data_IF_985383192008
#
_entry.id   IF_985383192008
#
_cell.length_a   1.000
_cell.length_b   1.000
_cell.length_c   1.000
_cell.angle_alpha   90.00
_cell.angle_beta   90.00
_cell.angle_gamma   90.00
#
_symmetry.space_group_name_H-M   'P 1'
#
loop_
_entity.id
_entity.type
_entity.pdbx_description
1 polymer ?
#
# COMPACT_ATOMS: atom_id res chain seq x y z
N UNK A 1 -24.46 -18.00 -19.94
CA UNK A 1 -24.21 -16.38 -19.80
C UNK A 1 -22.45 -16.56 -19.83
N UNK A 2 -21.61 -17.97 -19.87
CA UNK A 2 -19.62 -17.33 -20.58
C UNK A 2 -20.07 -17.22 -21.72
N UNK A 3 -20.66 -18.47 -22.85
CA UNK A 3 -20.96 -18.23 -24.01
C UNK A 3 -21.19 -16.80 -24.68
N UNK A 4 -22.10 -16.38 -24.33
CA UNK A 4 -22.65 -14.45 -24.58
C UNK A 4 -21.42 -13.74 -24.15
N UNK A 5 -20.47 -14.09 -23.21
CA UNK A 5 -19.21 -13.04 -22.92
C UNK A 5 -18.37 -13.36 -23.46
N UNK A 6 -17.76 -14.83 -23.94
CA UNK A 6 -17.27 -15.09 -25.74
C UNK A 6 -17.67 -14.79 -26.80
N UNK A 7 -18.69 -14.68 -27.33
CA UNK A 7 -19.93 -13.66 -28.26
C UNK A 7 -19.02 -12.70 -28.20
N UNK A 8 -19.58 -11.85 -26.95
CA UNK A 8 -19.29 -10.26 -26.86
C UNK A 8 -17.86 -10.27 -27.31
N UNK A 9 -16.39 -10.64 -27.13
CA UNK A 9 -15.65 -10.36 -26.87
C UNK A 9 -15.09 -10.74 -28.30
N UNK A 10 -15.59 -11.80 -28.90
CA UNK A 10 -15.42 -12.38 -30.70
C UNK A 10 -16.29 -10.81 -31.31
N UNK A 11 -17.43 -10.18 -31.11
CA UNK A 11 -18.12 -9.12 -31.54
C UNK A 11 -16.86 -7.59 -32.05
N UNK A 12 -16.46 -7.98 -30.27
CA UNK A 12 -15.57 -6.78 -30.09
C UNK A 12 -14.24 -6.73 -30.64
N UNK A 13 -13.48 -7.91 -30.87
CA UNK A 13 -12.49 -7.94 -32.23
C UNK A 13 -13.05 -8.03 -33.41
N UNK A 14 -13.92 -8.20 -33.20
CA UNK A 14 -14.48 -7.74 -35.12
C UNK A 14 -15.11 -6.45 -35.31
N UNK A 15 -15.17 -5.85 -34.43
CA UNK A 15 -15.13 -4.33 -34.26
C UNK A 15 -14.52 -3.26 -34.53
N UNK A 16 -13.03 -3.61 -33.85
CA UNK A 16 -11.87 -2.91 -33.09
C UNK A 16 -10.81 -2.99 -34.19
N UNK A 17 -10.95 -4.36 -34.68
CA UNK A 17 -10.03 -4.63 -35.89
C UNK A 17 -8.99 -5.73 -33.99
N UNK A 18 -8.61 -5.59 -33.11
CA UNK A 18 -8.22 -6.53 -32.70
C UNK A 18 -8.21 -7.86 -32.57
N UNK A 19 -7.10 -8.75 -32.23
CA UNK A 19 -7.44 -9.91 -32.06
C UNK A 19 -6.99 -10.00 -30.58
N UNK A 20 -7.75 -11.08 -29.61
CA UNK A 20 -7.30 -11.71 -28.62
C UNK A 20 -6.28 -12.37 -28.53
N UNK A 21 -4.91 -12.55 -27.60
CA UNK A 21 -4.12 -13.50 -27.33
C UNK A 21 -4.23 -14.57 -26.59
N UNK A 22 -5.39 -15.56 -26.68
CA UNK A 22 -5.71 -16.68 -25.87
C UNK A 22 -4.10 -17.51 -25.08
N UNK A 23 -2.89 -17.05 -25.88
CA UNK A 23 -1.66 -17.91 -24.60
C UNK A 23 -1.48 -17.06 -23.70
N UNK A 24 -1.80 -15.48 -24.01
CA UNK A 24 -1.61 -14.59 -22.87
C UNK A 24 -2.62 -14.11 -21.92
N UNK A 25 -3.99 -15.06 -22.14
CA UNK A 25 -5.36 -14.93 -21.65
C UNK A 25 -5.31 -16.43 -20.62
N UNK A 26 -5.81 -15.38 -19.31
CA UNK A 26 -6.02 -16.72 -18.43
C UNK A 26 -7.64 -16.61 -17.97
N UNK A 27 -8.27 -17.52 -17.41
CA UNK A 27 -9.68 -17.37 -16.83
C UNK A 27 -8.92 -17.58 -15.00
N UNK A 28 -9.51 -17.05 -14.33
CA UNK A 28 -9.34 -17.72 -12.96
C UNK A 28 -11.14 -17.39 -12.36
N UNK A 29 -11.37 -19.00 -11.59
CA UNK A 29 -12.55 -19.28 -11.45
C UNK A 29 -12.83 -19.52 -9.80
N UNK A 30 -13.19 -18.76 -9.00
CA UNK A 30 -13.87 -19.05 -8.09
C UNK A 30 -14.67 -19.91 -7.29
N UNK A 31 -15.00 -20.18 -5.94
CA UNK A 31 -16.30 -20.99 -5.96
C UNK A 31 -16.70 -22.12 -6.72
N UNK A 32 -15.45 -22.53 -7.83
CA UNK A 32 -16.04 -23.80 -8.73
C UNK A 32 -15.34 -24.90 -8.32
N UNK A 33 -15.84 -26.50 -8.29
CA UNK A 33 -14.96 -27.28 -8.31
C UNK A 33 -13.78 -27.50 -9.49
N UNK A 34 -12.35 -28.04 -9.70
CA UNK A 34 -12.04 -27.86 -10.35
C UNK A 34 -12.26 -28.69 -12.00
N UNK A 35 -13.33 -29.60 -11.80
CA UNK A 35 -13.95 -30.22 -13.15
C UNK A 35 -14.49 -29.34 -13.93
N UNK A 36 -15.57 -28.18 -13.06
CA UNK A 36 -16.15 -27.19 -13.97
C UNK A 36 -15.66 -25.86 -14.33
N UNK A 37 -14.50 -25.62 -13.41
CA UNK A 37 -13.27 -24.37 -13.69
C UNK A 37 -12.80 -24.70 -14.94
N UNK A 38 -12.44 -26.11 -14.93
CA UNK A 38 -12.02 -26.47 -16.63
C UNK A 38 -12.47 -26.03 -17.46
N UNK A 39 -13.79 -26.80 -17.10
CA UNK A 39 -14.63 -26.53 -18.15
C UNK A 39 -15.72 -25.16 -18.82
N UNK A 40 -15.52 -24.29 -17.50
CA UNK A 40 -15.42 -23.09 -18.28
C UNK A 40 -13.87 -22.17 -18.58
N UNK A 41 -12.60 -22.56 -18.33
CA UNK A 41 -11.32 -22.07 -19.26
C UNK A 41 -11.14 -22.66 -20.70
N UNK A 42 -12.40 -24.05 -21.30
CA UNK A 42 -12.06 -24.69 -22.30
C UNK A 42 -13.04 -23.94 -23.02
N UNK A 43 -14.40 -23.55 -22.73
CA UNK A 43 -15.77 -22.98 -23.25
C UNK A 43 -14.65 -21.43 -23.93
N UNK A 44 -13.94 -20.67 -22.72
CA UNK A 44 -13.16 -19.29 -23.51
C UNK A 44 -12.39 -19.43 -23.97
N UNK A 45 -11.61 -20.49 -24.72
CA UNK A 45 -10.43 -21.22 -25.03
C UNK A 45 -9.06 -20.11 -24.32
N UNK A 46 -9.55 -20.14 -22.87
CA UNK A 46 -8.46 -19.66 -22.11
C UNK A 46 -7.63 -20.64 -21.17
N UNK A 47 -6.13 -20.54 -20.83
CA UNK A 47 -5.37 -21.16 -19.83
C UNK A 47 -6.17 -21.07 -18.02
N UNK A 48 -6.57 -22.17 -17.97
CA UNK A 48 -6.76 -22.20 -16.13
C UNK A 48 -6.11 -21.12 -15.17
N UNK A 49 -6.19 -20.11 -15.14
CA UNK A 49 -5.20 -19.36 -13.94
C UNK A 49 -5.45 -20.17 -12.70
N UNK A 50 -4.22 -19.21 -11.89
CA UNK A 50 -4.51 -19.97 -10.44
C UNK A 50 -4.15 -18.53 -9.09
N UNK A 51 -4.52 -18.35 -7.92
CA UNK A 51 -3.88 -17.46 -7.42
C UNK A 51 -2.32 -18.12 -6.73
N UNK A 52 -1.76 -17.06 -6.38
CA UNK A 52 -1.52 -16.14 -6.88
C UNK A 52 -1.06 -15.51 -7.85
N UNK A 53 -1.78 -14.08 -8.91
CA UNK A 53 -1.30 -13.90 -9.95
C UNK A 53 -0.57 -12.65 -10.14
N UNK A 54 0.12 -12.30 -10.61
CA UNK A 54 0.65 -10.88 -11.18
C UNK A 54 0.11 -9.55 -12.01
N UNK A 55 -0.54 -8.73 -11.53
CA UNK A 55 -1.25 -8.08 -12.46
C UNK A 55 -0.42 -6.41 -12.19
N UNK A 56 0.05 -5.86 -13.33
CA UNK A 56 1.18 -4.72 -13.44
C UNK A 56 1.56 -4.61 -12.92
N UNK A 57 2.59 -5.96 -12.18
CA UNK A 57 3.60 -6.04 -11.36
C UNK A 57 3.11 -6.32 -10.04
N UNK A 58 1.83 -6.12 -9.99
CA UNK A 58 1.49 -6.30 -8.40
C UNK A 58 0.68 -7.74 -8.52
N UNK A 59 1.06 -8.59 -7.04
CA UNK A 59 0.60 -9.76 -6.87
C UNK A 59 -0.65 -9.30 -6.47
N UNK A 60 -1.53 -10.30 -7.09
CA UNK A 60 -2.91 -10.44 -6.52
C UNK A 60 -3.48 -12.02 -5.58
N UNK A 61 -4.02 -12.14 -4.90
CA UNK A 61 -4.37 -13.08 -3.95
C UNK A 61 -5.74 -12.79 -3.43
N UNK A 62 -6.37 -14.49 -3.22
CA UNK A 62 -7.76 -14.37 -2.73
C UNK A 62 -7.52 -14.39 -1.67
N UNK A 63 -6.20 -14.83 -0.91
CA UNK A 63 -5.95 -14.84 0.78
C UNK A 63 -5.08 -13.60 0.60
N UNK A 64 -4.44 -13.53 2.31
CA UNK A 64 -3.79 -12.33 2.58
C UNK A 64 -2.43 -12.59 2.30
N UNK A 65 -1.19 -11.92 1.47
CA UNK A 65 -0.28 -11.67 0.64
C UNK A 65 0.84 -12.24 1.68
N UNK A 66 1.18 -13.26 1.57
CA UNK A 66 2.87 -13.41 2.43
C UNK A 66 4.04 -12.95 1.87
N UNK A 67 4.92 -13.08 2.96
CA UNK A 67 6.25 -12.58 2.82
C UNK A 67 6.78 -13.13 1.17
N UNK A 68 6.65 -14.11 1.09
CA UNK A 68 7.17 -15.13 -0.51
C UNK A 68 6.27 -14.52 -1.66
N UNK A 69 5.44 -13.46 -1.44
CA UNK A 69 4.39 -13.41 -2.60
C UNK A 69 4.88 -12.27 -2.89
N UNK A 70 5.55 -11.56 -1.73
CA UNK A 70 5.72 -10.15 -2.14
C UNK A 70 7.22 -9.58 -2.53
N UNK A 71 8.03 -10.57 -2.48
CA UNK A 71 9.56 -10.69 -2.19
C UNK A 71 10.20 -10.59 -3.47
N UNK A 72 9.34 -11.34 -4.43
CA UNK A 72 9.67 -10.77 -6.12
C UNK A 72 9.73 -9.59 -5.99
N UNK A 73 8.90 -8.85 -6.00
CA UNK A 73 8.97 -7.41 -6.52
C UNK A 73 9.95 -6.70 -5.55
N UNK A 74 10.74 -7.09 -4.18
CA UNK A 74 11.72 -6.17 -3.64
C UNK A 74 13.18 -7.22 -4.77
N UNK A 75 13.11 -8.34 -4.98
CA UNK A 75 14.36 -9.12 -5.40
C UNK A 75 14.37 -8.25 -6.75
N UNK A 76 13.37 -7.86 -7.84
CA UNK A 76 13.51 -7.05 -9.30
C UNK A 76 14.16 -5.78 -8.58
N UNK A 77 14.16 -5.16 -7.21
CA UNK A 77 14.55 -3.81 -7.04
C UNK A 77 16.21 -4.16 -6.83
N UNK A 78 16.59 -5.68 -6.54
CA UNK A 78 17.63 -5.81 -6.24
C UNK A 78 18.48 -5.91 -7.59
N UNK A 79 18.16 -6.45 -8.37
CA UNK A 79 18.84 -6.59 -9.78
C UNK A 79 18.43 -5.11 -10.40
N UNK A 80 17.97 -4.29 -10.07
CA UNK A 80 18.04 -3.09 -10.75
C UNK A 80 19.77 -2.47 -10.81
N UNK A 81 19.87 -2.70 -9.10
CA UNK A 81 21.04 -2.22 -8.38
C UNK A 81 22.19 -2.77 -8.75
N UNK A 82 22.43 -4.21 -8.44
CA UNK A 82 23.44 -4.85 -9.18
C UNK A 82 24.38 -4.73 -10.12
N UNK A 83 23.63 -3.57 -11.43
CA UNK A 83 24.41 -3.57 -12.19
C UNK A 83 25.21 -1.71 -11.78
N UNK A 84 24.91 -1.64 -10.97
CA UNK A 84 25.13 -0.14 -10.48
C UNK A 84 26.61 -0.06 -9.84
N UNK A 85 27.43 0.19 -10.97
CA UNK A 85 28.89 0.22 -10.45
C UNK A 85 29.53 1.77 -9.57
N UNK A 86 28.81 1.80 -7.71
CA UNK A 86 28.71 2.31 -7.04
C UNK A 86 30.15 3.08 -7.18
N UNK A 87 31.49 2.18 -7.68
CA UNK A 87 32.74 3.02 -7.99
C UNK A 87 33.11 4.21 -8.67
N UNK A 88 32.31 4.57 -10.06
CA UNK A 88 31.97 5.35 -10.21
C UNK A 88 31.23 6.18 -9.78
N UNK A 89 30.00 6.52 -8.78
CA UNK A 89 29.56 7.30 -8.68
C UNK A 89 29.91 7.77 -7.26
N UNK A 90 30.26 9.03 -7.03
CA UNK A 90 29.77 10.01 -5.95
C UNK A 90 29.15 9.44 -4.80
N UNK A 91 29.52 9.70 -3.24
CA UNK A 91 28.68 9.57 -2.33
C UNK A 91 27.17 10.26 -2.61
N UNK A 92 26.94 11.66 -3.05
CA UNK A 92 25.99 12.20 -3.46
C UNK A 92 24.48 11.71 -4.36
N UNK A 93 25.62 11.56 -5.60
CA UNK A 93 25.36 10.46 -6.95
C UNK A 93 24.36 9.18 -6.06
N UNK A 94 25.26 8.65 -5.46
CA UNK A 94 24.57 7.23 -5.17
C UNK A 94 23.01 7.50 -4.57
N UNK A 95 22.85 8.83 -3.12
CA UNK A 95 21.42 9.01 -2.97
C UNK A 95 20.70 9.26 -3.86
N UNK A 96 20.90 10.29 -4.63
CA UNK A 96 19.93 10.92 -5.77
C UNK A 96 19.75 9.75 -6.03
N UNK A 97 20.35 8.36 -6.71
CA UNK A 97 19.87 7.34 -7.41
C UNK A 97 19.30 6.41 -6.62
N UNK A 98 19.34 5.92 -5.38
CA UNK A 98 18.68 5.13 -4.60
C UNK A 98 17.35 6.13 -4.22
N UNK A 99 17.38 7.46 -4.20
CA UNK A 99 16.12 8.42 -3.61
C UNK A 99 14.85 7.81 -4.97
N UNK A 100 15.31 8.47 -6.47
CA UNK A 100 14.85 8.45 -7.39
C UNK A 100 14.43 7.38 -7.97
N UNK A 101 15.28 6.04 -8.09
CA UNK A 101 14.93 5.36 -9.02
C UNK A 101 14.59 3.58 -7.93
N UNK A 102 15.39 3.54 -7.04
CA UNK A 102 14.85 2.06 -6.27
C UNK A 102 14.14 2.30 -5.47
N UNK A 103 13.07 3.08 -5.43
CA UNK A 103 11.84 3.68 -4.13
C UNK A 103 10.93 3.53 -5.13
N UNK A 104 10.31 4.00 -6.76
CA UNK A 104 9.27 4.19 -7.36
C UNK A 104 8.60 2.45 -7.19
N UNK A 105 9.20 1.76 -7.78
CA UNK A 105 8.66 0.21 -7.97
C UNK A 105 8.20 -0.10 -7.00
N UNK A 106 8.79 0.10 -5.79
CA UNK A 106 8.32 -0.62 -4.37
C UNK A 106 7.55 0.12 -3.64
N UNK A 107 7.28 1.79 -4.26
CA UNK A 107 5.99 2.84 -3.82
C UNK A 107 4.68 2.45 -4.71
N UNK A 108 4.42 1.87 -5.70
CA UNK A 108 3.75 1.44 -5.99
C UNK A 108 2.87 0.42 -5.33
N UNK A 109 3.65 -0.94 -5.03
CA UNK A 109 3.08 -2.01 -4.26
C UNK A 109 3.15 -1.36 -2.81
N UNK A 110 3.73 -0.42 -2.50
CA UNK A 110 3.31 -0.19 -1.06
C UNK A 110 2.45 0.79 -0.77
N UNK A 111 1.29 1.42 -2.06
CA UNK A 111 0.85 1.85 -2.00
C UNK A 111 -0.92 1.36 -1.86
N UNK A 112 -1.06 -0.08 -1.92
CA UNK A 112 -1.93 -1.07 -1.13
C UNK A 112 -1.43 -1.92 -0.43
N UNK A 113 0.15 -2.13 -0.35
CA UNK A 113 0.29 -3.42 0.62
C UNK A 113 0.81 -2.90 2.05
N UNK A 114 0.35 -3.39 2.76
CA UNK A 114 1.56 -3.12 3.94
C UNK A 114 2.97 -4.00 3.90
N UNK A 115 4.08 -3.93 3.77
CA UNK A 115 5.42 -4.72 3.74
C UNK A 115 5.47 -5.35 5.25
N UNK A 116 5.81 -6.81 4.98
CA UNK A 116 6.49 -7.00 6.54
C UNK A 116 7.79 -6.47 6.88
N UNK A 117 7.61 -6.55 8.05
CA UNK A 117 9.60 -6.26 8.37
C UNK A 117 10.39 -6.25 7.73
N UNK A 118 10.26 -8.08 7.65
CA UNK A 118 11.51 -8.64 7.01
C UNK A 118 12.03 -8.18 5.42
N UNK A 119 11.03 -7.62 4.81
CA UNK A 119 10.86 -6.65 3.77
C UNK A 119 11.84 -5.28 3.48
N UNK A 120 11.23 -4.87 4.55
CA UNK A 120 11.89 -3.30 4.97
C UNK A 120 13.36 -3.91 5.37
N UNK A 121 13.64 -4.73 5.97
CA UNK A 121 15.03 -4.90 6.16
C UNK A 121 15.66 -5.35 4.80
N UNK A 122 15.30 -6.35 4.23
CA UNK A 122 15.77 -6.88 2.74
C UNK A 122 16.21 -5.15 1.98
N UNK A 123 14.99 -4.38 1.78
CA UNK A 123 15.40 -3.41 0.67
C UNK A 123 15.87 -2.21 1.83
N UNK A 124 16.81 -2.31 2.87
CA UNK A 124 17.25 -1.38 3.73
C UNK A 124 18.42 -2.14 3.43
N UNK A 125 18.84 -3.56 3.63
CA UNK A 125 20.37 -4.32 3.58
C UNK A 125 20.50 -3.73 1.82
N UNK A 126 19.65 -3.87 0.72
CA UNK A 126 20.22 -3.27 -0.69
C UNK A 126 20.63 -2.37 -0.92
N UNK A 127 19.98 -1.07 -0.17
CA UNK A 127 20.40 0.30 -0.35
C UNK A 127 21.51 0.64 0.46
N UNK A 128 21.62 -0.04 1.93
CA UNK A 128 23.11 0.21 2.81
C UNK A 128 23.82 -0.47 2.13
N UNK A 129 24.03 -1.77 1.02
CA UNK A 129 25.10 -2.45 0.42
C UNK A 129 25.31 -1.74 -0.82
N UNK A 130 25.13 -0.90 -1.59
CA UNK A 130 24.78 0.38 -2.62
C UNK A 130 25.20 0.88 -2.19
N UNK A 131 25.02 2.05 -1.65
CA UNK A 131 25.88 2.99 -0.81
C UNK A 131 27.37 3.39 -0.03
N UNK A 132 27.48 1.54 0.63
CA UNK A 132 28.39 1.76 1.44
C UNK A 132 29.76 0.98 0.60
N UNK A 133 29.26 0.72 -1.12
CA UNK A 133 29.88 -0.09 -2.14
C UNK A 133 31.31 0.82 -2.38
N UNK A 134 32.40 0.28 -1.78
CA UNK A 134 34.09 0.35 -1.99
C UNK A 134 34.37 0.62 -4.00
N UNK A 135 35.72 0.87 -3.79
CA UNK A 135 36.48 0.92 -4.99
C UNK A 135 36.63 -0.49 -5.09
N UNK A 136 36.72 -1.35 -6.12
CA UNK A 136 36.98 -3.04 -6.18
C UNK A 136 36.98 -3.92 -5.44
N UNK A 137 35.53 -4.10 -5.54
CA UNK A 137 34.65 -4.75 -4.32
C UNK A 137 35.06 -5.13 -2.90
N UNK A 138 36.05 -4.26 -2.65
CA UNK A 138 36.17 -3.85 -0.99
C UNK A 138 35.01 -3.47 -0.67
N UNK A 139 34.71 -4.08 0.53
CA UNK A 139 33.63 -3.61 1.42
C UNK A 139 34.42 -2.79 1.95
N UNK A 140 33.86 -1.16 2.54
CA UNK A 140 33.80 -0.48 3.37
C UNK A 140 33.53 -0.16 4.40
N UNK A 141 34.09 0.23 5.39
CA UNK A 141 33.45 -0.40 7.21
C UNK A 141 32.12 0.99 6.99
N UNK A 142 31.11 0.36 7.58
CA UNK A 142 29.81 0.84 7.69
C UNK A 142 30.41 2.12 8.83
N UNK A 143 30.40 3.55 8.68
CA UNK A 143 31.14 4.72 9.74
C UNK A 143 29.80 4.93 10.78
N UNK A 144 28.68 4.90 9.96
CA UNK A 144 27.29 5.66 10.42
C UNK A 144 25.78 4.34 10.29
N UNK A 145 25.40 4.05 11.28
CA UNK A 145 24.06 2.93 11.19
C UNK A 145 22.91 3.49 9.82
N UNK A 146 22.34 2.37 9.50
CA UNK A 146 21.48 2.71 7.90
C UNK A 146 20.29 3.53 8.60
N UNK A 147 19.54 3.53 9.93
CA UNK A 147 18.75 4.35 10.24
C UNK A 147 18.61 5.78 10.33
N UNK A 148 20.05 5.99 10.92
CA UNK A 148 20.74 7.45 11.09
C UNK A 148 21.15 8.31 9.82
N UNK A 149 21.26 7.37 8.64
CA UNK A 149 21.93 7.74 7.14
C UNK A 149 20.21 8.48 6.86
N UNK A 150 19.21 7.24 7.23
CA UNK A 150 17.77 7.75 6.73
C UNK A 150 16.84 8.84 6.94
N UNK A 151 17.98 9.74 7.87
CA UNK A 151 17.23 10.38 8.57
C UNK A 151 17.35 11.95 7.52
N UNK A 152 16.36 13.09 7.80
CA UNK A 152 16.15 14.06 7.16
C UNK A 152 17.53 14.68 7.01
N UNK A 153 17.49 15.69 6.19
CA UNK A 153 19.02 16.29 5.98
C UNK A 153 19.06 17.35 7.13
N UNK A 154 17.41 17.96 7.45
CA UNK A 154 17.57 18.58 8.82
C UNK A 154 17.94 18.68 10.00
N UNK A 155 17.97 16.74 10.06
CA UNK A 155 18.29 16.02 11.33
C UNK A 155 19.67 15.21 11.17
N UNK A 156 20.16 15.89 10.60
CA UNK A 156 21.95 15.22 9.87
C UNK A 156 22.20 14.16 9.11
N UNK A 157 20.82 13.49 8.42
CA UNK A 157 20.73 12.41 7.74
C UNK A 157 20.93 12.64 6.37
N UNK A 158 20.98 12.02 5.55
CA UNK A 158 21.40 12.55 4.24
C UNK A 158 19.94 12.57 3.36
N UNK A 159 18.79 12.04 3.83
CA UNK A 159 17.57 11.92 3.33
C UNK A 159 16.85 11.01 2.54
N UNK A 160 17.70 10.46 2.88
CA UNK A 160 17.50 9.07 2.16
C UNK A 160 16.25 8.42 2.60
N UNK A 161 15.01 7.82 1.90
CA UNK A 161 13.76 7.43 2.41
C UNK A 161 14.01 5.91 3.20
N UNK A 162 13.71 6.36 4.15
CA UNK A 162 13.13 4.78 4.52
C UNK A 162 11.89 4.22 4.16
N UNK A 163 12.17 2.58 3.92
CA UNK A 163 10.76 2.15 3.17
C UNK A 163 9.60 1.90 4.01
N UNK A 164 9.77 1.64 5.28
CA UNK A 164 8.99 1.40 6.69
C UNK A 164 7.92 2.82 6.92
N UNK A 165 8.91 3.87 6.60
CA UNK A 165 8.12 5.22 7.18
C UNK A 165 7.62 5.75 5.80
N UNK A 166 8.08 5.33 4.51
CA UNK A 166 7.36 5.35 3.20
C UNK A 166 5.81 4.76 3.20
N UNK A 167 5.76 3.26 3.37
CA UNK A 167 4.66 2.57 3.03
C UNK A 167 3.55 3.43 4.15
N UNK A 168 4.03 3.68 5.36
CA UNK A 168 2.94 4.20 6.75
C UNK A 168 2.48 5.35 5.79
N UNK A 169 3.12 6.10 5.61
CA UNK A 169 2.95 7.49 4.85
C UNK A 169 1.90 7.18 3.58
N UNK A 170 2.56 6.34 2.60
CA UNK A 170 1.65 6.02 1.36
C UNK A 170 0.42 5.13 1.62
N UNK A 171 0.26 4.86 2.57
CA UNK A 171 -0.89 3.90 3.26
C UNK A 171 -1.92 5.02 4.13
N UNK A 172 -1.33 5.80 4.65
CA UNK A 172 -2.23 6.78 5.56
C UNK A 172 -2.40 7.98 4.58
N UNK A 173 -2.01 8.03 3.67
CA UNK A 173 -2.54 9.16 2.03
C UNK A 173 -3.91 8.80 1.93
N UNK A 174 -4.10 7.26 2.16
CA UNK A 174 -5.85 6.63 1.13
C UNK A 174 -6.62 7.28 2.67
N UNK A 175 -6.56 7.36 3.50
CA UNK A 175 -6.96 7.76 5.08
C UNK A 175 -7.66 9.07 5.04
N UNK A 176 -6.64 9.85 4.63
CA UNK A 176 -6.44 12.00 4.20
C UNK A 176 -7.43 12.02 3.03
N UNK A 177 -6.99 10.86 2.04
CA UNK A 177 -7.83 10.99 0.37
C UNK A 177 -9.49 10.74 0.85
N UNK A 178 -9.51 9.88 1.76
CA UNK A 178 -11.45 9.60 2.12
C UNK A 178 -11.76 10.43 3.60
N UNK A 179 -11.05 11.46 3.87
CA UNK A 179 -11.66 12.16 4.96
C UNK A 179 -12.06 13.41 3.92
N UNK A 180 -11.16 14.02 3.34
CA UNK A 180 -11.24 15.12 2.53
C UNK A 180 -12.05 15.05 0.99
N UNK A 181 -12.96 13.46 0.63
CA UNK A 181 -13.33 12.93 -0.30
C UNK A 181 -12.45 13.19 -1.80
N UNK A 182 -11.46 13.19 -1.80
CA UNK A 182 -10.56 13.39 -2.69
C UNK A 182 -10.02 11.98 -3.60
N UNK A 183 -10.90 11.55 -4.64
CA UNK A 183 -10.75 10.39 -5.12
C UNK A 183 -11.40 10.03 -6.38
N UNK A 184 -12.87 11.03 -6.82
CA UNK A 184 -13.41 10.53 -7.54
C UNK A 184 -13.88 9.01 -7.62
N UNK A 185 -14.58 8.54 -8.82
CA UNK A 185 -15.24 7.14 -8.92
C UNK A 185 -14.57 6.15 -7.54
N UNK A 186 -13.51 5.88 -7.49
CA UNK A 186 -12.76 5.35 -7.31
C UNK A 186 -12.45 5.04 -5.14
N UNK A 187 -12.43 6.35 -4.65
CA UNK A 187 -12.75 6.47 -3.73
C UNK A 187 -14.54 6.14 -3.42
N UNK A 188 -15.25 6.66 -4.29
CA UNK A 188 -16.80 6.14 -4.13
C UNK A 188 -16.89 4.70 -3.74
N UNK A 189 -16.38 3.89 -4.81
CA UNK A 189 -16.21 2.43 -4.74
C UNK A 189 -15.96 2.23 -2.94
N UNK A 190 -14.70 2.75 -2.51
CA UNK A 190 -14.03 2.51 -1.66
C UNK A 190 -14.62 2.78 -0.09
N UNK A 191 -15.70 4.06 -0.63
CA UNK A 191 -16.36 4.17 0.62
C UNK A 191 -17.87 3.54 0.84
N UNK A 192 -18.20 3.06 -0.48
CA UNK A 192 -19.83 2.29 -0.32
C UNK A 192 -19.43 0.86 -0.17
N UNK A 193 -17.57 0.45 -0.46
CA UNK A 193 -17.61 -1.19 0.09
C UNK A 193 -17.31 -1.29 1.70
N UNK A 194 -16.54 -0.25 2.26
CA UNK A 194 -15.77 0.19 3.39
C UNK A 194 -16.86 0.35 4.32
N UNK A 195 -17.20 1.77 3.94
CA UNK A 195 -17.93 3.03 5.00
C UNK A 195 -19.28 2.38 5.05
N UNK A 196 -20.12 2.61 3.76
CA UNK A 196 -21.36 1.88 4.05
C UNK A 196 -22.36 3.31 4.57
N UNK A 197 -22.15 4.48 4.20
CA UNK A 197 -22.43 5.54 4.40
C UNK A 197 -22.08 6.48 6.17
N UNK A 198 -21.24 5.67 6.57
CA UNK A 198 -20.97 5.95 7.93
C UNK A 198 -19.71 7.16 8.09
N UNK A 199 -19.15 7.84 8.63
CA UNK A 199 -18.27 8.35 8.85
C UNK A 199 -16.96 7.86 8.87
N UNK A 200 -15.78 8.71 8.83
CA UNK A 200 -14.73 7.85 8.88
C UNK A 200 -14.25 7.14 10.27
N UNK A 201 -14.55 7.81 10.99
CA UNK A 201 -14.01 7.80 12.38
C UNK A 201 -14.67 6.24 13.29
N UNK A 202 -16.39 6.30 12.76
CA UNK A 202 -16.94 5.09 13.19
C UNK A 202 -16.99 4.14 12.33
N UNK A 203 -16.56 4.21 11.45
CA UNK A 203 -16.41 2.78 10.66
C UNK A 203 -15.61 1.70 11.26
N UNK A 204 -16.44 0.24 11.42
CA UNK A 204 -16.05 -0.96 12.17
C UNK A 204 -14.14 -0.80 11.17
N UNK A 205 -13.84 -1.45 12.06
CA UNK A 205 -12.12 -1.87 12.31
C UNK A 205 -11.84 -3.25 11.68
N UNK A 206 -12.95 -4.37 11.98
CA UNK A 206 -12.68 -5.89 11.54
C UNK A 206 -13.70 -6.15 10.54
N UNK A 207 -13.37 -6.84 9.67
CA UNK A 207 -13.53 -7.76 8.36
C UNK A 207 -13.09 -6.95 7.08
N UNK A 208 -13.39 -7.46 6.13
CA UNK A 208 -13.17 -6.68 4.58
C UNK A 208 -11.69 -7.28 3.81
N UNK A 209 -10.95 -6.74 3.20
CA UNK A 209 -9.75 -7.05 2.23
C UNK A 209 -8.86 -6.60 3.02
N UNK A 210 -7.83 -7.20 3.06
CA UNK A 210 -6.18 -6.91 3.52
C UNK A 210 -5.80 -5.52 3.33
N UNK A 211 -6.17 -5.11 2.20
CA UNK A 211 -6.23 -3.24 1.81
C UNK A 211 -6.45 -2.54 2.83
N UNK A 212 -7.89 -2.79 3.49
CA UNK A 212 -8.69 -2.16 3.85
C UNK A 212 -8.48 -2.45 5.69
N UNK A 213 -8.13 -3.61 5.75
CA UNK A 213 -7.44 -3.74 7.25
C UNK A 213 -6.19 -3.05 7.87
N UNK A 214 -4.87 -2.82 6.60
CA UNK A 214 -4.24 -2.24 6.76
C UNK A 214 -4.27 -0.46 6.82
N UNK A 215 -4.88 0.09 5.87
CA UNK A 215 -5.22 1.17 5.94
C UNK A 215 -5.94 1.71 7.27
N UNK A 216 -7.09 0.95 7.70
CA UNK A 216 -8.03 1.86 9.02
C UNK A 216 -6.78 1.10 9.95
N UNK A 217 -6.41 0.67 10.15
CA UNK A 217 -5.17 0.34 11.33
C UNK A 217 -4.38 1.29 11.57
N UNK A 218 -4.37 2.49 10.42
CA UNK A 218 -3.52 3.49 10.19
C UNK A 218 -3.95 4.59 10.54
N UNK A 219 -5.46 4.62 10.79
CA UNK A 219 -6.27 5.87 11.35
C UNK A 219 -5.69 6.38 12.17
N UNK A 220 -5.18 6.07 13.91
CA UNK A 220 -4.42 6.97 15.06
C UNK A 220 -3.06 7.32 14.18
N UNK A 221 -2.39 6.77 13.49
CA UNK A 221 -1.04 7.57 12.96
C UNK A 221 -1.62 8.83 11.91
N UNK A 222 -2.76 8.74 11.23
CA UNK A 222 -3.11 10.15 10.66
C UNK A 222 -3.79 11.48 11.84
N UNK A 223 -4.66 10.61 12.68
CA UNK A 223 -4.74 11.83 14.33
C UNK A 223 -3.73 12.16 14.94
N UNK A 224 -2.59 11.86 14.61
CA UNK A 224 -1.37 12.05 15.23
C UNK A 224 -0.30 14.41 14.66
N UNK A 225 -1.19 13.31 13.17
CA UNK A 225 -0.91 15.08 12.18
C UNK A 225 -1.72 15.65 11.76
N UNK A 226 -2.91 15.59 12.57
CA UNK A 226 -4.08 16.18 11.38
C UNK A 226 -4.93 17.04 12.46
N UNK A 227 -5.69 18.21 12.57
CA UNK A 227 -6.34 18.57 13.28
C UNK A 227 -8.05 18.46 12.47
N UNK A 228 -9.37 18.86 13.26
CA UNK A 228 -10.38 18.91 13.10
C UNK A 228 -11.23 19.95 13.12
N UNK A 229 -11.50 20.72 12.13
CA UNK A 229 -12.93 22.28 12.37
C UNK A 229 -13.65 21.27 12.20
N UNK A 230 -14.60 21.64 13.32
CA UNK A 230 -15.90 21.09 13.36
C UNK A 230 -16.94 21.47 12.98
N UNK A 231 -18.06 21.17 11.36
CA UNK A 231 -19.12 21.59 11.08
C UNK A 231 -19.91 21.32 11.68
N UNK A 232 -20.86 20.22 11.24
CA UNK A 232 -22.01 19.17 11.88
C UNK A 232 -21.35 18.90 13.31
N UNK A 233 -20.42 18.13 13.52
CA UNK A 233 -19.94 17.12 14.60
C UNK A 233 -20.38 16.32 14.35
N UNK A 234 -20.86 15.93 13.44
CA UNK A 234 -21.39 13.98 13.13
C UNK A 234 -20.38 13.07 12.61
N UNK A 235 -19.49 13.60 12.02
CA UNK A 235 -18.35 13.01 12.20
C UNK A 235 -17.26 12.72 12.96
N UNK A 236 -17.22 13.38 13.93
CA UNK A 236 -16.18 14.23 14.74
C UNK A 236 -16.47 13.28 15.98
N UNK A 237 -15.17 12.35 16.80
CA UNK A 237 -15.59 11.65 18.23
C UNK A 237 -14.94 12.62 18.65
N UNK A 238 -15.91 13.18 20.02
CA UNK A 238 -15.83 14.42 20.93
C UNK A 238 -14.01 13.32 22.03
N UNK A 239 -13.79 12.53 22.18
CA UNK A 239 -13.07 12.13 22.87
C UNK A 239 -11.39 11.96 22.15
N UNK A 240 -11.72 11.33 21.13
CA UNK A 240 -10.44 11.27 20.51
C UNK A 240 -10.15 11.85 19.16
N UNK A 241 -11.10 12.16 18.61
CA UNK A 241 -10.21 13.57 17.68
C UNK A 241 -9.79 14.61 17.88
N UNK A 242 -9.16 15.32 17.07
CA UNK A 242 -8.08 16.73 17.49
C UNK A 242 -8.97 17.68 17.09
N UNK A 243 -10.30 18.03 17.74
CA UNK A 243 -10.84 19.11 17.39
C UNK A 243 -11.02 20.23 18.58
N UNK A 244 -10.65 20.27 19.44
CA UNK A 244 -10.29 21.36 20.16
C UNK A 244 -8.76 21.75 21.05
N UNK A 245 -7.87 22.22 20.20
CA UNK A 245 -6.20 22.21 20.95
C UNK A 245 -5.49 21.63 20.10
N UNK A 246 -4.21 21.54 20.72
CA UNK A 246 -3.72 20.69 19.97
C UNK A 246 -3.11 19.11 20.40
N UNK A 247 -4.54 18.68 21.56
CA UNK A 247 -4.01 17.31 21.84
C UNK A 247 -5.90 16.83 21.82
N UNK A 248 -6.11 15.69 21.65
CA UNK A 248 -7.50 14.80 22.03
C UNK A 248 -7.98 15.07 23.33
N UNK A 249 -9.33 15.17 23.19
CA UNK A 249 -9.54 15.49 25.44
C UNK A 249 -9.71 14.25 26.01
N UNK A 250 -9.89 13.28 25.65
CA UNK A 250 -8.93 12.24 26.26
C UNK A 250 -7.94 11.84 27.28
N UNK A 251 -6.40 12.72 26.36
CA UNK A 251 -5.55 13.17 26.78
C UNK A 251 -5.28 13.64 27.56
N UNK A 252 -6.08 14.90 27.64
CA UNK A 252 -5.94 16.33 28.06
C UNK A 252 -6.83 15.80 29.61
N UNK A 253 -8.08 15.28 29.95
CA UNK A 253 -8.58 15.00 31.13
C UNK A 253 -9.30 13.27 31.14
N UNK A 254 -7.91 12.60 31.48
CA UNK A 254 -8.52 11.54 31.57
C UNK A 254 -9.00 10.86 32.77
N UNK A 255 -9.22 11.66 34.26
CA UNK A 255 -10.40 11.35 34.72
C UNK A 255 -11.50 11.72 34.46
N UNK A 256 -11.75 12.76 33.29
CA UNK A 256 -13.44 13.04 32.73
C UNK A 256 -13.76 12.42 31.88
N UNK A 257 -12.53 11.29 31.55
CA UNK A 257 -12.95 10.51 30.52
C UNK A 257 -13.20 8.93 30.76
N UNK A 258 -12.41 8.94 31.62
CA UNK A 258 -13.08 7.43 32.32
C UNK A 258 -14.30 7.02 32.67
N UNK A 259 -14.67 8.02 33.53
CA UNK A 259 -16.41 8.60 33.96
C UNK A 259 -17.11 8.37 32.47
N UNK A 260 -16.94 8.87 31.18
CA UNK A 260 -17.66 9.00 29.85
C UNK A 260 -18.15 7.72 29.55
N UNK A 261 -19.67 7.82 29.45
CA UNK A 261 -20.98 6.75 29.22
C UNK A 261 -20.71 5.90 27.83
N UNK A 262 -20.53 7.03 27.03
CA UNK A 262 -19.75 6.43 25.52
C UNK A 262 -19.01 7.57 25.11
N UNK A 263 -17.56 6.64 25.15
CA UNK A 263 -16.23 7.03 24.63
C UNK A 263 -15.92 7.41 23.32
N UNK A 264 -17.02 7.29 22.78
CA UNK A 264 -17.00 6.97 21.36
C UNK A 264 -18.00 8.10 20.71
N UNK A 265 -18.70 9.00 21.79
CA UNK A 265 -19.91 9.60 21.39
C UNK A 265 -19.47 10.80 20.17
N UNK A 266 -20.13 11.48 19.36
CA UNK A 266 -19.81 12.75 18.65
C UNK A 266 -20.19 13.73 18.66
N UNK A 267 -19.56 14.86 18.24
CA UNK A 267 -19.46 16.44 18.44
C UNK A 267 -20.81 16.79 18.49
N UNK A 268 -21.91 16.36 17.67
CA UNK A 268 -23.07 16.35 17.41
C UNK A 268 -24.00 16.72 18.19
N UNK A 269 -24.13 15.55 19.29
CA UNK A 269 -24.80 14.96 20.52
C UNK A 269 -25.81 16.19 20.95
#
# INVERSE_FOLDING_TARGET
>A
DIANLKFLLLCFQRMSGLTINFDKSEVMVLGYPPLEAQGIADRLNCRLGSFPTTYLGIPISDSRLTVADLRPSVTRMQHRVEPWKGRWLSKAARVILINSSMASLLWFLMRFYRLHETLHQEVAKYQSRFYWAGEGDKQKYHMVSWPDICKPKDQGGLGILSSRRMNIALLTRWLWRIANGEGGLLLTIIQNKYLRGQPLAFCQRTGGSQFWQTVIQLLPVLRIGTSISVGSGSSTLFWFDRWLGDSPLAARFPGLFSIAADPRISVEA
#
